data_IF_144838560151
#
_entry.id   IF_144838560151
#
_cell.length_a   1.000
_cell.length_b   1.000
_cell.length_c   1.000
_cell.angle_alpha   90.00
_cell.angle_beta   90.00
_cell.angle_gamma   90.00
#
_symmetry.space_group_name_H-M   'P 1'
#
loop_
_entity.id
_entity.type
_entity.pdbx_description
1 polymer ?
#
# COMPACT_ATOMS: atom_id res chain seq x y z
N UNK A 1 -22.97 -19.78 13.23
CA UNK A 1 -22.65 -20.96 13.16
C UNK A 1 -22.15 -21.44 14.50
N UNK A 2 -22.78 -22.72 14.88
CA UNK A 2 -22.68 -23.58 16.47
C UNK A 2 -20.97 -23.05 16.58
N UNK A 3 -20.81 -22.59 17.94
CA UNK A 3 -19.89 -22.42 18.55
C UNK A 3 -18.59 -23.48 18.56
N UNK A 4 -19.31 -24.86 18.86
CA UNK A 4 -18.62 -26.19 18.82
C UNK A 4 -18.10 -26.89 17.35
N UNK A 5 -18.84 -26.41 16.40
CA UNK A 5 -18.37 -26.24 15.18
C UNK A 5 -17.01 -25.68 14.65
N UNK A 6 -17.22 -24.58 15.51
CA UNK A 6 -16.01 -23.39 15.53
C UNK A 6 -14.54 -23.83 16.05
N UNK A 7 -14.89 -24.14 17.78
CA UNK A 7 -13.76 -24.97 18.18
C UNK A 7 -13.15 -26.19 17.73
N UNK A 8 -14.02 -27.28 17.07
CA UNK A 8 -13.33 -28.34 16.62
C UNK A 8 -13.24 -28.52 15.46
N UNK A 9 -13.85 -28.08 14.39
CA UNK A 9 -13.38 -28.13 13.10
C UNK A 9 -12.53 -26.91 12.06
N UNK A 10 -12.63 -25.83 12.68
CA UNK A 10 -12.46 -24.57 11.81
C UNK A 10 -11.06 -24.10 12.59
N UNK A 11 -9.97 -24.27 11.37
CA UNK A 11 -8.55 -23.96 12.09
C UNK A 11 -8.34 -22.44 11.96
N UNK A 12 -9.00 -21.27 11.69
CA UNK A 12 -8.91 -19.56 11.41
C UNK A 12 -10.22 -19.00 10.96
N UNK A 13 -10.86 -17.86 12.17
CA UNK A 13 -11.47 -17.21 11.66
C UNK A 13 -10.95 -16.04 10.85
N UNK A 14 -11.71 -15.26 9.94
CA UNK A 14 -10.91 -14.60 8.90
C UNK A 14 -12.26 -13.04 9.40
N UNK A 15 -11.57 -12.09 9.69
CA UNK A 15 -12.85 -10.57 9.70
C UNK A 15 -12.14 -9.34 8.71
N UNK A 16 -13.10 -9.12 7.38
CA UNK A 16 -12.51 -8.31 7.15
C UNK A 16 -12.35 -6.64 7.71
N UNK A 17 -13.65 -6.36 8.54
CA UNK A 17 -13.43 -5.27 9.41
C UNK A 17 -14.19 -5.01 9.92
N UNK A 18 -14.44 -4.18 10.82
CA UNK A 18 -15.81 -4.03 12.11
C UNK A 18 -17.13 -3.39 11.94
N UNK A 19 -17.51 -4.21 10.38
CA UNK A 19 -18.91 -4.02 9.88
C UNK A 19 -19.62 -5.66 9.61
N UNK A 20 -20.69 -5.81 9.64
CA UNK A 20 -21.74 -6.90 9.41
C UNK A 20 -22.00 -6.88 7.95
N UNK A 21 -22.24 -8.15 6.96
CA UNK A 21 -22.74 -8.26 6.04
C UNK A 21 -23.60 -9.63 5.77
N UNK A 22 -24.55 -9.80 5.05
CA UNK A 22 -25.28 -10.63 4.90
C UNK A 22 -25.16 -11.94 4.70
N UNK A 23 -23.91 -12.27 4.65
CA UNK A 23 -23.31 -13.81 4.24
C UNK A 23 -21.83 -13.78 4.30
N UNK A 24 -21.48 -14.67 3.99
CA UNK A 24 -19.77 -15.15 3.82
C UNK A 24 -18.99 -15.23 2.94
N UNK A 25 -20.00 -15.06 1.53
CA UNK A 25 -19.55 -14.83 0.16
C UNK A 25 -18.84 -13.73 -0.21
N UNK A 26 -19.00 -12.46 -0.05
CA UNK A 26 -18.75 -11.48 -0.15
C UNK A 26 -16.64 -11.81 0.33
N UNK A 27 -16.78 -11.87 2.06
CA UNK A 27 -15.46 -11.92 2.04
C UNK A 27 -14.98 -13.07 1.53
N UNK A 28 -15.08 -14.07 1.55
CA UNK A 28 -14.55 -15.60 0.56
C UNK A 28 -13.98 -15.11 -0.34
N UNK A 29 -14.71 -14.19 -1.28
CA UNK A 29 -14.19 -13.88 -2.73
C UNK A 29 -13.17 -12.65 -2.52
N UNK A 30 -13.49 -11.63 -1.42
CA UNK A 30 -11.98 -11.24 -1.28
C UNK A 30 -11.25 -11.52 -0.77
N UNK A 31 -10.86 -12.93 -0.24
CA UNK A 31 -10.01 -13.56 -0.26
C UNK A 31 -9.46 -14.38 -1.11
N UNK A 32 -10.41 -14.90 -1.69
CA UNK A 32 -9.70 -15.44 -3.20
C UNK A 32 -9.02 -14.81 -3.81
N UNK A 33 -9.37 -13.53 -4.14
CA UNK A 33 -9.26 -12.49 -5.25
C UNK A 33 -7.51 -11.72 -4.88
N UNK A 34 -7.82 -11.79 -3.64
CA UNK A 34 -6.41 -11.17 -2.44
C UNK A 34 -5.29 -12.57 -2.81
N UNK A 35 -5.43 -13.81 -2.64
CA UNK A 35 -4.80 -14.83 -2.91
C UNK A 35 -4.11 -15.11 -4.31
N UNK A 36 -5.44 -14.92 -4.94
CA UNK A 36 -4.83 -15.62 -6.56
C UNK A 36 -3.80 -14.49 -6.84
N UNK A 37 -4.18 -12.97 -6.85
CA UNK A 37 -2.94 -12.39 -7.40
C UNK A 37 -1.75 -13.05 -6.96
N UNK A 38 -1.10 -13.55 -6.06
CA UNK A 38 0.24 -14.34 -5.61
C UNK A 38 0.59 -15.53 -6.58
N UNK A 39 -1.00 -16.13 -6.99
CA UNK A 39 -0.20 -17.31 -7.93
C UNK A 39 0.42 -16.81 -9.18
N UNK A 40 1.51 -17.72 -9.68
CA UNK A 40 2.46 -17.68 -10.66
C UNK A 40 1.24 -17.92 -11.90
N UNK A 41 1.28 -16.76 -12.70
CA UNK A 41 0.54 -16.29 -14.05
C UNK A 41 -0.79 -16.05 -13.42
N UNK A 42 -1.34 -15.63 -12.80
CA UNK A 42 -2.77 -15.36 -12.68
C UNK A 42 -2.77 -13.80 -12.82
N UNK A 43 -1.84 -13.08 -12.65
CA UNK A 43 -1.77 -11.62 -13.13
C UNK A 43 -0.90 -11.93 -14.54
N UNK A 44 -0.87 -10.50 -15.70
CA UNK A 44 -0.47 -10.17 -16.98
C UNK A 44 1.34 -9.89 -16.55
N UNK A 45 1.14 -9.24 -15.26
CA UNK A 45 2.52 -8.84 -15.26
C UNK A 45 3.01 -9.18 -13.63
N UNK A 46 3.37 -10.09 -13.31
CA UNK A 46 3.71 -10.61 -12.39
C UNK A 46 4.36 -9.48 -10.93
N UNK A 47 5.50 -8.60 -11.38
CA UNK A 47 6.05 -7.66 -10.67
C UNK A 47 5.35 -6.99 -10.33
N UNK A 48 3.82 -6.39 -10.86
CA UNK A 48 2.76 -5.58 -10.38
C UNK A 48 2.32 -6.21 -9.01
N UNK A 49 2.14 -7.56 -8.39
CA UNK A 49 1.36 -7.80 -7.49
C UNK A 49 2.81 -7.42 -6.37
N UNK A 50 4.49 -7.63 -6.92
CA UNK A 50 4.95 -7.67 -5.81
C UNK A 50 4.84 -5.78 -5.29
N UNK A 51 5.10 -5.12 -6.12
CA UNK A 51 4.99 -3.42 -5.83
C UNK A 51 3.81 -3.04 -5.37
N UNK A 52 2.85 -3.67 -5.17
CA UNK A 52 1.66 -3.43 -4.49
C UNK A 52 1.85 -3.45 -2.85
N UNK A 53 0.81 -2.21 -2.12
CA UNK A 53 0.77 -2.27 -0.50
C UNK A 53 0.93 -3.06 -0.17
N UNK A 54 1.54 -3.34 1.04
CA UNK A 54 1.83 -4.53 2.33
C UNK A 54 2.85 -5.21 1.87
N UNK A 55 3.06 -5.76 0.17
CA UNK A 55 4.27 -6.78 0.12
C UNK A 55 5.16 -6.59 0.57
N UNK A 56 5.77 -5.51 0.53
CA UNK A 56 7.38 -5.12 1.22
C UNK A 56 6.89 -4.15 2.74
N UNK A 57 5.74 -4.42 3.35
CA UNK A 57 5.57 -3.88 4.31
C UNK A 57 5.02 -2.29 4.49
N UNK A 58 5.11 -2.05 2.96
CA UNK A 58 4.61 -0.15 3.42
C UNK A 58 3.08 0.42 2.32
N UNK A 59 2.60 1.37 2.13
CA UNK A 59 1.52 1.46 1.23
C UNK A 59 2.35 1.87 0.62
N UNK A 60 1.62 1.92 -0.89
CA UNK A 60 2.26 2.07 -2.35
C UNK A 60 2.25 3.46 -2.63
N UNK A 61 3.42 3.79 -3.60
CA UNK A 61 3.36 5.36 -3.57
C UNK A 61 2.51 5.64 -4.47
N UNK A 62 1.88 7.33 -4.42
CA UNK A 62 0.98 7.67 -5.72
C UNK A 62 1.19 7.33 -7.25
N UNK A 63 0.36 6.77 -7.94
CA UNK A 63 0.09 6.78 -8.76
C UNK A 63 -0.17 8.09 -9.78
N UNK A 64 0.14 8.25 -10.94
CA UNK A 64 -0.51 9.18 -12.33
C UNK A 64 -0.79 8.80 -13.85
N UNK A 65 -1.96 8.79 -14.23
CA UNK A 65 -2.43 8.55 -15.36
C UNK A 65 -2.44 9.91 -16.26
N UNK A 66 -2.91 9.09 -17.60
CA UNK A 66 -2.59 10.48 -18.66
C UNK A 66 -3.74 11.35 -18.88
N UNK A 67 -4.13 12.18 -18.48
CA UNK A 67 -2.68 13.55 -19.22
C UNK A 67 -1.81 14.16 -18.21
N UNK A 68 -1.00 14.53 -18.77
CA UNK A 68 0.10 14.97 -17.73
C UNK A 68 -0.37 16.17 -16.82
N UNK A 69 -1.30 16.79 -17.51
CA UNK A 69 -2.12 17.71 -16.27
C UNK A 69 -3.56 17.56 -16.31
N UNK A 70 -4.36 17.60 -15.31
CA UNK A 70 -5.35 18.00 -14.92
C UNK A 70 -6.19 18.93 -14.18
N UNK A 71 -6.67 20.08 -14.32
CA UNK A 71 -7.23 21.00 -14.05
C UNK A 71 -6.15 21.88 -12.51
N UNK A 72 -4.90 21.63 -13.79
CA UNK A 72 -3.87 22.68 -13.16
C UNK A 72 -2.98 21.83 -12.55
N UNK A 73 -3.21 20.47 -12.13
CA UNK A 73 -2.61 19.75 -11.30
C UNK A 73 -1.55 18.74 -12.39
N UNK A 74 -0.64 19.19 -12.50
CA UNK A 74 0.99 18.38 -12.93
C UNK A 74 0.68 16.96 -12.15
N UNK A 75 1.59 15.95 -12.92
CA UNK A 75 2.08 15.23 -12.66
C UNK A 75 3.76 15.32 -12.05
N UNK A 76 4.27 14.95 -10.89
CA UNK A 76 5.52 15.31 -10.75
C UNK A 76 6.75 15.05 -11.38
N UNK A 77 7.49 15.88 -11.97
CA UNK A 77 8.43 16.27 -13.13
C UNK A 77 9.26 15.29 -12.78
N UNK A 78 9.63 14.83 -11.73
CA UNK A 78 10.90 13.50 -11.31
C UNK A 78 10.56 12.24 -12.16
N UNK A 79 9.21 11.88 -11.98
CA UNK A 79 8.15 11.10 -12.47
C UNK A 79 8.43 10.81 -14.51
N UNK A 80 8.33 11.97 -15.11
CA UNK A 80 9.02 12.38 -16.68
C UNK A 80 10.15 12.47 -16.83
N UNK A 81 11.10 12.82 -16.00
CA UNK A 81 12.66 12.86 -15.92
C UNK A 81 13.52 12.17 -16.89
N UNK A 82 13.05 10.38 -17.13
CA UNK A 82 14.18 9.60 -17.19
C UNK A 82 14.90 8.91 -16.52
N UNK A 83 15.02 9.68 -15.01
CA UNK A 83 16.38 9.28 -14.00
C UNK A 83 15.57 8.14 -13.15
N UNK A 84 15.85 6.84 -13.46
CA UNK A 84 15.33 6.16 -12.92
C UNK A 84 15.11 5.81 -11.20
N UNK A 85 17.27 6.52 -10.96
CA UNK A 85 17.21 6.06 -9.57
C UNK A 85 16.31 7.85 -9.02
N UNK A 86 16.31 8.50 -9.34
CA UNK A 86 15.18 9.62 -8.65
C UNK A 86 14.34 9.31 -8.77
N UNK A 87 13.47 8.59 -9.64
CA UNK A 87 12.06 8.45 -9.53
C UNK A 87 12.08 7.12 -8.39
N UNK A 88 12.81 5.99 -8.50
CA UNK A 88 13.06 4.96 -7.18
C UNK A 88 12.99 5.56 -5.86
N UNK A 89 13.64 6.57 -5.70
CA UNK A 89 13.92 7.78 -4.15
C UNK A 89 12.82 8.45 -3.87
N UNK A 90 11.90 8.70 -5.38
CA UNK A 90 10.61 9.18 -5.04
C UNK A 90 9.50 8.75 -4.27
N UNK A 91 9.59 7.62 -5.28
CA UNK A 91 8.08 6.80 -5.05
C UNK A 91 8.48 5.85 -3.60
N UNK A 92 9.63 5.60 -3.39
CA UNK A 92 10.24 5.22 -1.91
C UNK A 92 9.84 5.96 -0.21
N UNK A 93 10.10 7.42 -0.80
CA UNK A 93 10.01 8.46 -0.03
C UNK A 93 8.39 8.63 0.22
N UNK A 94 7.48 8.43 -0.67
CA UNK A 94 6.23 8.76 -0.72
C UNK A 94 5.25 7.34 0.10
N UNK A 95 5.91 6.25 -0.43
CA UNK A 95 5.47 5.40 0.16
C UNK A 95 5.57 5.22 1.88
N UNK A 96 6.45 5.70 2.07
CA UNK A 96 7.34 5.75 3.77
C UNK A 96 6.05 7.26 4.16
N UNK A 97 5.53 8.17 3.55
CA UNK A 97 5.11 9.35 3.99
C UNK A 97 3.75 9.10 4.21
N UNK A 98 3.23 8.20 2.88
CA UNK A 98 1.68 7.18 2.86
C UNK A 98 1.49 6.56 4.22
N UNK A 99 2.21 5.77 4.21
CA UNK A 99 2.38 4.65 5.55
C UNK A 99 2.14 5.60 6.60
N UNK A 100 3.63 6.54 6.73
CA UNK A 100 3.38 6.87 8.55
C UNK A 100 2.16 7.91 8.63
N UNK A 101 1.41 8.48 7.35
CA UNK A 101 0.33 9.11 7.77
C UNK A 101 -0.78 8.40 7.96
N UNK A 102 -0.96 6.84 7.11
CA UNK A 102 -2.29 6.22 7.45
C UNK A 102 -2.21 5.31 7.72
N UNK A 103 -0.98 4.29 8.23
CA UNK A 103 -1.06 3.09 8.41
C UNK A 103 0.31 3.69 9.28
N UNK A 104 0.90 4.03 10.58
CA UNK A 104 1.55 4.48 11.37
C UNK A 104 2.45 3.19 12.33
N UNK A 105 1.25 2.33 12.08
CA UNK A 105 1.45 0.97 12.76
C UNK A 105 2.29 -0.12 11.99
N UNK A 106 2.38 0.16 10.57
CA UNK A 106 3.37 -0.53 9.73
C UNK A 106 4.57 -0.19 10.15
N UNK A 107 5.00 0.87 10.62
CA UNK A 107 6.31 1.69 11.07
C UNK A 107 6.76 1.47 12.50
N UNK A 108 5.78 1.35 13.17
CA UNK A 108 6.24 0.93 14.72
C UNK A 108 7.14 -0.06 15.04
N UNK A 109 7.27 -1.10 14.45
CA UNK A 109 8.48 -2.53 14.93
C UNK A 109 9.25 -2.31 13.45
N UNK A 110 9.26 -1.61 12.50
CA UNK A 110 10.23 -1.99 11.68
C UNK A 110 11.39 -1.28 11.93
N UNK A 111 12.58 -1.82 11.32
CA UNK A 111 13.74 -1.37 11.52
C UNK A 111 14.28 -0.76 9.84
N UNK A 112 13.94 0.54 9.77
CA UNK A 112 14.34 1.94 9.03
C UNK A 112 15.65 1.40 8.37
N UNK A 113 16.11 1.07 7.07
CA UNK A 113 17.44 1.60 6.62
C UNK A 113 17.79 3.39 6.78
N UNK A 114 18.84 3.64 6.42
CA UNK A 114 19.48 4.69 6.66
C UNK A 114 18.58 5.68 5.49
N UNK A 115 18.60 4.98 4.29
CA UNK A 115 18.10 5.89 2.96
C UNK A 115 16.87 6.08 3.61
N UNK A 116 16.08 5.03 4.13
CA UNK A 116 14.35 5.19 4.25
C UNK A 116 14.36 6.24 5.40
N UNK A 117 15.03 6.37 6.60
CA UNK A 117 15.04 7.35 7.60
C UNK A 117 15.15 8.77 7.10
N UNK A 118 15.95 8.68 5.87
CA UNK A 118 16.52 10.06 5.71
C UNK A 118 15.36 10.93 4.75
N UNK A 119 14.71 9.67 3.74
CA UNK A 119 13.76 9.98 3.02
C UNK A 119 12.05 10.56 3.64
N UNK A 120 12.00 9.98 4.58
CA UNK A 120 11.29 10.17 5.24
C UNK A 120 10.82 11.01 6.66
N UNK A 121 12.10 12.10 6.93
CA UNK A 121 12.19 12.86 7.60
C UNK A 121 12.09 14.13 6.79
N UNK A 122 12.81 13.75 5.13
CA UNK A 122 12.28 15.00 3.93
C UNK A 122 10.47 14.33 3.76
N UNK A 123 10.16 13.76 3.79
CA UNK A 123 8.49 13.93 3.04
C UNK A 123 8.05 14.07 4.71
N UNK A 124 8.17 14.27 5.78
CA UNK A 124 8.05 14.95 7.33
C UNK A 124 7.74 16.27 7.35
N UNK A 125 9.56 17.15 6.48
CA UNK A 125 9.50 17.97 6.73
C UNK A 125 8.62 19.07 5.44
N UNK A 126 8.48 18.51 4.41
CA UNK A 126 7.46 19.05 3.46
C UNK A 126 6.26 19.09 3.85
N UNK A 127 5.79 17.61 4.59
CA UNK A 127 4.25 17.77 4.86
C UNK A 127 4.35 18.83 5.84
N UNK A 128 4.74 19.20 6.60
CA UNK A 128 4.31 20.18 7.54
C UNK A 128 4.42 21.76 7.26
N UNK A 129 5.45 22.27 5.90
CA UNK A 129 5.85 23.00 5.49
C UNK A 129 4.34 23.01 4.54
N UNK A 130 3.95 22.34 4.14
CA UNK A 130 2.24 22.72 2.91
C UNK A 130 1.54 22.79 3.97
N UNK A 131 0.98 22.38 4.82
CA UNK A 131 -0.04 22.32 6.28
C UNK A 131 0.22 23.51 7.26
N UNK A 132 1.52 24.21 7.27
CA UNK A 132 1.49 25.23 8.07
C UNK A 132 1.31 26.41 7.42
N UNK A 133 0.61 26.19 6.12
CA UNK A 133 0.19 27.40 5.86
C UNK A 133 -1.34 27.53 5.31
#
# INVERSE_FOLDING_TARGET
>A
IDNRLVESEIDEEWSLGDFVISGGELAAMTLIDAMTRFQPGALGDEDSALEDSFTNGLLHSPEYTRPQSIDGQDVPKVLLSGDHEAIRKWRLKQSLGATWLKRPDLLKDRELEQEQIELLEQFKQEYAHYHAL
#
